data_IF_249973080890
#
_entry.id   IF_249973080890
#
_cell.length_a   1.000
_cell.length_b   1.000
_cell.length_c   1.000
_cell.angle_alpha   90.00
_cell.angle_beta   90.00
_cell.angle_gamma   90.00
#
_symmetry.space_group_name_H-M   'P 1'
#
loop_
_entity.id
_entity.type
_entity.pdbx_description
1 polymer ?
#
# COMPACT_ATOMS: atom_id res chain seq x y z
N UNK A 1 -19.22 7.25 -9.33
CA UNK A 1 -18.38 8.80 -9.42
C UNK A 1 -17.35 8.07 -10.52
N UNK A 2 -17.18 8.20 -11.97
CA UNK A 2 -15.90 7.48 -12.97
C UNK A 2 -14.67 8.64 -12.34
N UNK A 3 -13.49 7.72 -11.76
CA UNK A 3 -12.42 8.84 -11.65
C UNK A 3 -12.17 8.85 -13.05
N UNK A 4 -10.88 9.81 -13.83
CA UNK A 4 -10.05 9.87 -14.52
C UNK A 4 -9.12 9.79 -14.38
N UNK A 5 -7.64 9.20 -15.57
CA UNK A 5 -6.57 8.99 -15.34
C UNK A 5 -5.96 8.66 -16.99
N UNK A 6 -4.99 9.73 -17.42
CA UNK A 6 -4.31 9.32 -18.45
C UNK A 6 -5.46 9.67 -19.91
N UNK A 7 -6.49 10.64 -19.56
CA UNK A 7 -6.95 10.75 -20.38
C UNK A 7 -8.19 9.44 -20.96
N UNK A 8 -8.17 8.41 -20.17
CA UNK A 8 -9.16 7.34 -20.05
C UNK A 8 -10.13 7.15 -19.02
N UNK A 9 -11.15 6.99 -19.22
CA UNK A 9 -12.26 7.57 -17.94
C UNK A 9 -12.33 5.57 -17.67
N UNK A 10 -11.52 5.16 -16.40
CA UNK A 10 -11.44 4.02 -16.06
C UNK A 10 -13.42 3.50 -15.13
N UNK A 11 -13.55 2.73 -15.99
CA UNK A 11 -14.91 2.08 -15.93
C UNK A 11 -14.98 1.77 -14.32
N UNK A 12 -16.07 2.08 -13.43
CA UNK A 12 -16.52 2.03 -12.34
C UNK A 12 -16.18 -0.04 -12.57
N UNK A 13 -16.57 -0.85 -12.88
CA UNK A 13 -16.23 -2.38 -13.09
C UNK A 13 -14.82 -2.56 -13.17
N UNK A 14 -13.41 -1.67 -13.86
CA UNK A 14 -12.85 -1.94 -14.20
C UNK A 14 -12.08 -1.76 -12.91
N UNK A 15 -12.13 -0.32 -12.44
CA UNK A 15 -11.39 0.04 -10.97
C UNK A 15 -12.04 -0.97 -10.04
N UNK A 16 -13.10 -1.33 -9.82
CA UNK A 16 -13.39 -2.52 -8.83
C UNK A 16 -12.56 -3.66 -9.05
N UNK A 17 -12.64 -4.36 -10.54
CA UNK A 17 -11.34 -5.31 -10.74
C UNK A 17 -10.01 -5.16 -10.68
N UNK A 18 -9.77 -4.04 -10.78
CA UNK A 18 -8.52 -3.31 -10.08
C UNK A 18 -8.09 -3.78 -8.93
N UNK A 19 -8.92 -2.64 -8.04
CA UNK A 19 -9.20 -2.97 -6.31
C UNK A 19 -9.20 -3.98 -5.62
N UNK A 20 -9.87 -5.68 -6.94
CA UNK A 20 -9.60 -6.74 -5.87
C UNK A 20 -8.43 -7.25 -6.46
N UNK A 21 -7.44 -6.74 -7.67
CA UNK A 21 -6.53 -7.63 -7.40
C UNK A 21 -5.31 -7.08 -6.43
N UNK A 22 -5.55 -5.57 -6.17
CA UNK A 22 -4.74 -5.19 -5.22
C UNK A 22 -4.55 -6.13 -3.97
N UNK A 23 -6.17 -5.97 -3.84
CA UNK A 23 -6.74 -6.44 -2.18
C UNK A 23 -5.82 -8.32 -2.09
N UNK A 24 -6.15 -8.85 -3.35
CA UNK A 24 -5.28 -10.19 -3.56
C UNK A 24 -4.48 -10.09 -2.99
N UNK A 25 -3.16 -9.13 -3.65
CA UNK A 25 -2.08 -8.57 -3.74
C UNK A 25 -1.54 -8.86 -1.93
N UNK A 26 -2.38 -7.67 -1.46
CA UNK A 26 -2.29 -7.28 0.09
C UNK A 26 -2.80 -9.16 1.05
N UNK A 27 -3.40 -9.45 0.61
CA UNK A 27 -3.65 -11.16 1.34
C UNK A 27 -2.17 -12.12 0.67
N UNK A 28 -2.06 -11.88 -0.16
CA UNK A 28 -0.37 -12.57 -0.20
C UNK A 28 0.46 -11.91 0.73
N UNK A 29 1.05 -10.83 0.55
CA UNK A 29 1.65 -10.69 1.07
C UNK A 29 1.33 -10.44 2.72
N UNK A 30 -0.03 -10.49 3.12
CA UNK A 30 0.09 -10.67 5.16
C UNK A 30 0.68 -12.33 5.08
N UNK A 31 0.55 -13.09 4.23
CA UNK A 31 0.78 -14.76 4.47
C UNK A 31 1.55 -15.22 4.14
N UNK A 32 2.58 -14.20 3.48
CA UNK A 32 4.11 -14.10 3.39
C UNK A 32 5.02 -13.02 4.85
N UNK A 33 4.21 -12.44 5.05
CA UNK A 33 5.17 -11.93 6.82
C UNK A 33 4.44 -12.58 7.88
N UNK A 34 3.28 -13.86 7.69
CA UNK A 34 2.56 -14.57 8.62
C UNK A 34 4.59 -15.53 9.36
N UNK A 35 4.71 -15.23 10.78
CA UNK A 35 5.69 -15.94 11.36
C UNK A 35 6.73 -15.04 11.17
N UNK A 36 6.66 -13.87 10.40
CA UNK A 36 7.89 -13.51 10.07
C UNK A 36 8.67 -11.77 9.85
N UNK A 37 9.47 -11.10 10.66
CA UNK A 37 9.73 -9.65 10.86
C UNK A 37 9.78 -9.09 9.26
N UNK A 38 10.52 -9.49 8.34
CA UNK A 38 10.31 -9.10 7.11
C UNK A 38 10.01 -9.85 5.75
N UNK A 39 10.14 -9.48 4.75
CA UNK A 39 9.47 -10.26 3.71
C UNK A 39 11.01 -12.01 2.94
N UNK A 40 11.69 -10.98 4.03
CA UNK A 40 13.14 -12.30 3.62
C UNK A 40 12.93 -12.78 5.17
N UNK A 41 12.14 -13.60 5.64
CA UNK A 41 12.10 -13.85 7.34
C UNK A 41 12.39 -12.85 8.00
N UNK A 42 13.76 -12.75 8.75
CA UNK A 42 13.71 -12.46 10.02
C UNK A 42 14.67 -10.78 9.38
N UNK A 43 15.61 -11.07 8.26
CA UNK A 43 16.23 -9.99 8.03
C UNK A 43 15.32 -9.09 6.79
N UNK A 44 15.94 -7.64 7.39
CA UNK A 44 15.55 -6.39 6.44
C UNK A 44 16.32 -6.55 5.00
N UNK A 45 15.50 -6.21 4.06
CA UNK A 45 16.00 -6.64 2.98
C UNK A 45 15.70 -5.37 2.02
N UNK A 46 16.42 -5.56 0.60
CA UNK A 46 15.73 -4.86 -0.73
C UNK A 46 14.29 -5.09 -1.32
N UNK A 47 13.66 -6.12 -0.42
CA UNK A 47 12.07 -7.40 -0.56
C UNK A 47 11.41 -5.52 -0.03
N UNK A 48 11.79 -5.97 1.32
CA UNK A 48 11.33 -4.32 1.73
C UNK A 48 11.02 -3.52 1.57
N UNK A 49 12.06 -2.87 1.47
CA UNK A 49 12.30 -1.33 0.51
C UNK A 49 11.79 -1.44 -0.66
N UNK A 50 11.08 -2.18 -1.44
CA UNK A 50 10.41 -2.38 -2.80
C UNK A 50 9.34 -2.19 -2.64
N UNK A 51 8.48 -3.20 -1.75
CA UNK A 51 7.35 -3.38 -1.80
C UNK A 51 6.69 -2.30 -0.65
N UNK A 52 7.38 -1.35 0.46
CA UNK A 52 6.32 -1.26 1.26
C UNK A 52 5.54 0.36 0.62
N UNK A 53 6.85 1.26 -0.08
CA UNK A 53 5.91 2.61 -0.72
C UNK A 53 5.00 2.17 -1.42
N UNK A 54 5.05 0.78 -2.32
CA UNK A 54 3.30 0.96 -3.04
C UNK A 54 2.82 0.50 -2.10
N UNK A 55 2.83 -0.08 -0.83
CA UNK A 55 1.45 -0.67 -0.04
C UNK A 55 1.02 0.65 0.87
N UNK A 56 2.53 1.17 1.21
CA UNK A 56 2.21 2.58 1.63
C UNK A 56 1.22 3.66 1.42
N UNK A 57 0.99 3.27 -0.34
CA UNK A 57 0.01 4.58 -1.10
C UNK A 57 -1.19 3.90 -1.35
N UNK A 58 -1.30 2.78 -0.84
CA UNK A 58 -3.08 2.05 -0.95
C UNK A 58 -4.05 3.23 -0.89
N UNK A 59 -4.22 3.65 0.85
CA UNK A 59 -4.95 4.75 1.17
C UNK A 59 -5.09 5.70 0.21
N UNK A 60 -3.97 5.92 -0.79
CA UNK A 60 -4.04 7.28 -1.58
C UNK A 60 -4.80 6.99 -3.05
N UNK A 61 -5.05 6.20 -2.98
CA UNK A 61 -6.47 5.27 -4.02
C UNK A 61 -7.51 5.20 -3.74
N UNK A 62 -8.07 5.25 -2.43
CA UNK A 62 -9.07 4.65 -1.66
C UNK A 62 -9.23 3.61 -1.58
N UNK A 63 -8.00 2.30 -0.86
CA UNK A 63 -7.79 1.11 -0.82
C UNK A 63 -7.41 0.93 0.96
N UNK A 64 -8.30 1.32 2.07
CA UNK A 64 -7.42 1.53 2.82
C UNK A 64 -6.97 -0.02 3.46
N UNK A 65 -6.21 0.15 4.34
CA UNK A 65 -5.29 -0.95 5.12
C UNK A 65 -6.00 -0.91 6.33
N UNK A 66 -6.69 -2.46 6.70
CA UNK A 66 -7.23 -2.54 7.89
C UNK A 66 -6.75 -3.36 8.92
N UNK A 67 -6.44 -2.96 9.83
CA UNK A 67 -5.59 -3.64 10.75
C UNK A 67 -6.28 -5.39 11.48
N UNK A 68 -7.32 -4.69 11.15
CA UNK A 68 -8.12 -6.15 11.94
C UNK A 68 -8.09 -7.35 10.73
N UNK A 69 -7.73 -6.93 9.56
CA UNK A 69 -7.92 -7.86 8.34
C UNK A 69 -6.31 -8.16 7.74
N UNK A 70 -5.75 -7.50 8.32
CA UNK A 70 -3.98 -7.56 7.81
C UNK A 70 -2.88 -6.98 8.56
N UNK A 71 -2.94 -7.81 10.00
CA UNK A 71 -2.51 -7.29 10.86
C UNK A 71 -0.98 -7.53 10.70
N UNK A 72 -0.66 -8.45 10.07
CA UNK A 72 1.40 -8.22 9.81
C UNK A 72 1.49 -7.54 8.71
N UNK A 73 0.73 -6.97 7.88
CA UNK A 73 1.14 -6.02 6.93
C UNK A 73 1.58 -4.67 7.71
N UNK A 74 0.12 -4.14 8.91
CA UNK A 74 0.42 -3.38 9.54
C UNK A 74 1.02 -2.89 10.10
N UNK A 75 2.05 -4.28 11.21
CA UNK A 75 3.02 -4.30 11.55
C UNK A 75 4.42 -3.88 10.70
N UNK A 76 4.40 -4.67 9.74
CA UNK A 76 5.69 -4.60 8.94
C UNK A 76 5.81 -3.25 8.04
N UNK A 77 4.73 -2.76 8.20
CA UNK A 77 4.43 -1.10 7.62
C UNK A 77 4.87 -0.08 8.74
N UNK A 78 4.63 -0.20 10.03
CA UNK A 78 5.06 0.41 10.98
C UNK A 78 6.65 0.43 11.17
N UNK A 79 6.60 -0.83 11.19
CA UNK A 79 8.63 -1.11 11.91
C UNK A 79 9.14 -0.46 10.81
N UNK A 80 8.94 -0.45 9.35
CA UNK A 80 10.11 -0.55 8.56
C UNK A 80 10.16 1.08 8.11
N UNK A 81 8.78 1.33 8.29
CA UNK A 81 8.29 3.28 7.95
C UNK A 81 8.70 4.07 9.17
N UNK A 82 9.73 3.56 10.45
CA UNK A 82 10.04 4.21 11.05
C UNK A 82 11.36 4.04 11.09
N UNK A 83 11.96 3.53 10.27
CA UNK A 83 13.63 3.26 10.15
C UNK A 83 14.10 5.04 9.59
N UNK A 84 14.73 5.53 9.65
CA UNK A 84 15.04 7.10 9.16
C UNK A 84 15.34 7.24 7.95
N UNK A 85 15.74 6.21 7.03
CA UNK A 85 15.62 6.61 5.61
C UNK A 85 14.35 6.10 5.22
N UNK A 86 13.50 5.88 5.70
CA UNK A 86 11.88 5.91 5.03
C UNK A 86 11.19 7.58 5.30
N UNK A 87 11.27 7.65 6.86
CA UNK A 87 11.11 9.24 7.15
C UNK A 87 11.54 10.14 6.34
N UNK A 88 12.86 10.12 5.83
CA UNK A 88 12.88 10.92 4.92
C UNK A 88 12.37 11.30 3.56
N UNK A 89 11.26 9.97 3.19
CA UNK A 89 11.39 9.47 1.42
C UNK A 89 9.99 10.05 1.31
N UNK A 90 9.11 9.92 2.38
CA UNK A 90 7.99 10.59 2.16
C UNK A 90 7.59 11.59 2.14
N UNK A 91 7.64 11.65 0.71
CA UNK A 91 6.61 12.77 -0.12
C UNK A 91 4.99 13.21 0.27
N UNK A 92 4.70 13.73 1.23
CA UNK A 92 3.20 13.72 1.02
C UNK A 92 3.17 15.42 0.09
N UNK A 93 2.27 14.73 -1.15
CA UNK A 93 1.55 15.12 -2.23
C UNK A 93 0.77 16.49 -1.30
N UNK A 94 0.88 17.83 -1.65
CA UNK A 94 -0.38 18.66 -1.35
C UNK A 94 -1.67 18.19 -1.51
N UNK A 95 -2.67 18.29 -0.30
CA UNK A 95 -3.80 17.84 -0.49
C UNK A 95 -4.41 19.05 -1.32
N UNK A 96 -4.88 17.75 -2.47
CA UNK A 96 -5.45 18.06 -4.04
C UNK A 96 -6.87 19.00 -3.24
N UNK A 97 -6.91 19.97 -3.50
CA UNK A 97 -7.54 21.01 -3.53
C UNK A 97 -8.94 21.02 -4.29
N UNK A 98 -9.73 20.65 -3.98
CA UNK A 98 -11.00 20.21 -4.27
C UNK A 98 -11.91 21.44 -5.01
N UNK A 99 -11.91 21.56 -6.38
CA UNK A 99 -12.51 22.06 -7.61
C UNK A 99 -13.79 23.02 -7.26
N UNK A 100 -13.73 23.97 -7.20
CA UNK A 100 -14.75 25.10 -6.63
C UNK A 100 -15.91 24.98 -7.75
#
# INVERSE_FOLDING_TARGET
>A
MSQVYDGTVVSDDEAAHLASQLYQRLDHLERALDGHAFLVGDRFSIADISVLPRVAMYPMVQLPIEDGRYPNVSRWLTEVGERPAFAQSVIVPPARESPT
#
